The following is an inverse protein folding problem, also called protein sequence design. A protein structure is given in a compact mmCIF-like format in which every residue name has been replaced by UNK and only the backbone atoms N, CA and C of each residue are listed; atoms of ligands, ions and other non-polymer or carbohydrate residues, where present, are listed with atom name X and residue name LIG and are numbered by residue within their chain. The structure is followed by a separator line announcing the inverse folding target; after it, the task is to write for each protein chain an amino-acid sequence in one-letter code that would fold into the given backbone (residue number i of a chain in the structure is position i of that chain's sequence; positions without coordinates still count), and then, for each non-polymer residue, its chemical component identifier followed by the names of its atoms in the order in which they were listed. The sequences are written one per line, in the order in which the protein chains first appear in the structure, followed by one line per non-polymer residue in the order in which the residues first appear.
data_IF_290553025389
#
_entry.id   IF_290553025389
#
_cell.length_a   1.000
_cell.length_b   1.000
_cell.length_c   1.000
_cell.angle_alpha   90.00
_cell.angle_beta   90.00
_cell.angle_gamma   90.00
#
_symmetry.space_group_name_H-M   'P 1'
#
loop_
_entity.id
_entity.type
_entity.pdbx_description
1 polymer ?
#
# COMPACT_ATOMS: atom_id res chain seq x y z
N UNK A 1 -2.52 1.28 -4.84
CA UNK A 1 -1.66 1.73 -3.65
C UNK A 1 -2.80 2.11 -2.30
N UNK A 2 -3.53 2.62 -2.76
CA UNK A 2 -4.59 2.99 -1.69
C UNK A 2 -4.95 1.41 -1.08
N UNK A 3 -5.15 0.32 -1.83
CA UNK A 3 -5.57 -1.02 -0.65
C UNK A 3 -4.36 -1.02 0.37
N UNK A 4 -3.07 -1.16 -0.36
CA UNK A 4 -2.12 -0.95 0.71
C UNK A 4 -1.97 -0.50 1.84
N UNK A 5 -2.31 0.33 1.76
CA UNK A 5 -2.89 1.55 3.16
C UNK A 5 -3.63 1.46 3.98
N UNK A 6 -4.96 1.17 3.19
CA UNK A 6 -6.21 0.74 4.09
C UNK A 6 -5.48 -0.97 5.06
N UNK A 7 -4.86 -1.61 3.85
CA UNK A 7 -4.29 -3.16 4.71
C UNK A 7 -3.41 -2.93 5.77
N UNK A 8 -2.40 -1.80 5.60
CA UNK A 8 -2.00 -1.65 6.67
C UNK A 8 -2.06 -1.05 8.14
N UNK A 9 -3.84 -0.67 8.09
CA UNK A 9 -4.03 -0.05 9.01
C UNK A 9 -5.17 -0.96 9.51
N UNK A 10 -5.36 -2.11 9.03
CA UNK A 10 -6.01 -3.22 9.67
C UNK A 10 -5.32 -4.65 10.28
N UNK A 11 -3.82 -4.28 9.29
CA UNK A 11 -3.09 -5.48 9.12
C UNK A 11 -2.50 -5.58 10.73
N UNK A 12 -2.48 -6.77 11.47
CA UNK A 12 -2.26 -7.33 13.12
C UNK A 12 -0.54 -8.01 12.85
N UNK A 13 0.34 -7.07 12.82
CA UNK A 13 1.95 -7.24 12.61
C UNK A 13 2.45 -6.03 13.09
N UNK A 14 3.80 -6.92 13.26
CA UNK A 14 4.79 -5.99 14.41
C UNK A 14 5.12 -4.98 13.80
N UNK A 15 5.33 -4.90 12.34
CA UNK A 15 5.72 -3.85 11.85
C UNK A 15 4.47 -2.47 11.92
N UNK A 16 3.33 -3.21 11.78
CA UNK A 16 2.43 -1.87 11.45
C UNK A 16 1.23 -1.92 13.06
N UNK A 17 1.88 -2.18 13.72
CA UNK A 17 0.75 -2.55 15.10
C UNK A 17 0.66 -0.90 16.09
N UNK A 18 1.78 0.31 15.65
CA UNK A 18 1.42 1.60 15.69
C UNK A 18 0.87 2.02 14.67
N UNK A 19 0.42 1.56 13.17
CA UNK A 19 0.04 2.37 12.56
C UNK A 19 -1.72 1.67 12.42
N UNK A 20 -2.60 2.88 13.45
CA UNK A 20 -4.00 2.17 13.71
C UNK A 20 -5.21 3.17 12.91
N UNK A 21 -4.37 4.25 12.26
CA UNK A 21 -5.07 4.51 10.91
C UNK A 21 -4.48 5.52 9.51
N UNK A 22 -5.46 5.97 9.00
CA UNK A 22 -5.03 6.40 7.22
C UNK A 22 -3.77 7.34 7.79
N UNK A 23 -3.82 8.41 8.45
CA UNK A 23 -3.02 9.07 8.80
C UNK A 23 -1.77 8.98 9.70
N UNK A 24 -1.98 7.56 10.27
CA UNK A 24 -0.49 6.95 10.70
C UNK A 24 0.51 6.27 9.78
N UNK A 25 -0.44 5.76 9.31
CA UNK A 25 0.28 5.04 7.76
C UNK A 25 0.84 5.71 6.61
N UNK A 26 -0.04 6.50 6.10
CA UNK A 26 0.46 7.51 5.60
C UNK A 26 2.03 8.43 6.18
N UNK A 27 2.13 9.10 6.89
CA UNK A 27 2.92 9.55 7.58
C UNK A 27 3.66 8.74 8.49
N UNK A 28 4.35 7.78 8.63
CA UNK A 28 4.92 6.52 9.00
C UNK A 28 6.09 7.08 8.41
N UNK A 29 7.05 7.40 9.74
CA UNK A 29 8.59 7.42 8.97
C UNK A 29 9.24 6.55 7.73
N UNK A 30 9.38 7.43 6.97
CA UNK A 30 10.07 6.53 5.96
C UNK A 30 9.31 5.93 4.54
N UNK A 31 7.80 5.57 4.90
CA UNK A 31 7.08 4.50 3.91
C UNK A 31 6.43 5.55 3.09
N UNK A 32 6.17 6.60 2.95
CA UNK A 32 6.04 7.44 1.51
C UNK A 32 7.03 8.36 1.35
N UNK A 33 7.80 8.40 0.18
CA UNK A 33 8.59 9.69 -0.22
C UNK A 33 8.16 11.06 -0.60
N UNK A 34 6.67 11.07 -0.65
CA UNK A 34 5.56 11.53 -1.58
C UNK A 34 5.11 13.06 -0.87
N UNK A 35 4.88 12.82 0.70
CA UNK A 35 4.30 13.52 1.66
C UNK A 35 4.94 15.04 1.61
N UNK A 36 5.48 15.14 1.81
CA UNK A 36 6.40 16.33 1.75
C UNK A 36 6.32 17.08 0.28
N UNK A 37 5.91 16.68 -0.67
CA UNK A 37 6.17 17.71 -1.87
C UNK A 37 4.71 17.74 -2.23
N UNK A 38 4.44 19.62 -2.88
CA UNK A 38 3.54 20.18 -3.09
C UNK A 38 2.62 19.39 -3.77
N UNK A 39 2.68 18.45 -4.70
CA UNK A 39 1.88 17.72 -5.54
C UNK A 39 1.00 16.64 -4.23
N UNK A 40 1.52 16.44 -3.12
CA UNK A 40 0.61 15.86 -2.20
C UNK A 40 -0.59 16.44 -1.55
N UNK A 41 -0.07 17.55 -1.67
CA UNK A 41 -1.56 18.89 -1.33
C UNK A 41 -2.47 19.57 -2.38
N UNK A 42 -2.29 19.18 -3.20
CA UNK A 42 -3.20 19.60 -4.53
C UNK A 42 -4.45 19.00 -4.15
N UNK A 43 -5.82 19.34 -4.85
CA UNK A 43 -7.08 19.47 -4.29
C UNK A 43 -7.31 17.96 -5.30
N UNK A 44 -8.32 16.64 -4.60
CA UNK A 44 -8.01 15.55 -5.31
C UNK A 44 -8.97 15.57 -6.60
N UNK A 45 -9.52 15.26 -7.60
CA UNK A 45 -10.38 15.18 -8.56
C UNK A 45 -11.68 14.09 -8.07
N UNK A 46 -13.00 14.08 -8.21
CA UNK A 46 -14.22 13.37 -7.93
C UNK A 46 -14.06 11.88 -8.47
N UNK A 47 -12.81 11.18 -9.10
CA UNK A 47 -12.86 9.81 -9.51
C UNK A 47 -11.76 9.80 -8.27
N UNK A 48 -10.06 10.57 -8.02
CA UNK A 48 -9.34 10.13 -6.91
C UNK A 48 -10.56 9.84 -6.23
N UNK A 49 -11.18 10.92 -5.44
CA UNK A 49 -12.06 10.52 -3.98
C UNK A 49 -12.91 9.82 -4.19
N UNK A 50 -13.71 9.16 -5.26
CA UNK A 50 -14.23 8.13 -5.35
C UNK A 50 -14.04 6.43 -4.73
N UNK A 51 -12.59 6.47 -5.57
CA UNK A 51 -11.73 5.20 -5.42
C UNK A 51 -11.01 5.44 -3.87
N UNK A 52 -10.45 6.56 -3.37
CA UNK A 52 -10.14 6.41 -2.00
C UNK A 52 -11.07 6.08 -0.86
N UNK A 53 -12.58 6.61 -1.13
CA UNK A 53 -13.74 6.21 -0.26
C UNK A 53 -14.03 4.16 -0.47
N UNK A 54 -14.17 3.87 -1.75
CA UNK A 54 -13.87 2.66 -1.60
C UNK A 54 -13.26 1.36 -1.04
N UNK A 55 -12.03 2.18 -1.41
CA UNK A 55 -11.03 1.31 -0.30
C UNK A 55 -11.32 1.53 1.14
N UNK A 56 -11.59 2.43 1.71
CA UNK A 56 -12.24 2.70 3.08
C UNK A 56 -13.16 2.01 3.65
N UNK A 57 -14.51 1.58 2.27
CA UNK A 57 -15.48 0.96 2.71
C UNK A 57 -15.19 -0.85 2.26
N UNK A 58 -13.69 -1.09 1.96
CA UNK A 58 -13.51 -2.49 2.42
C UNK A 58 -13.06 -3.16 0.77
N UNK A 59 -13.54 -2.54 -0.54
CA UNK A 59 -13.02 -2.19 -1.93
C UNK A 59 -11.62 -3.02 -2.07
N UNK A 60 -11.29 -4.10 -2.54
CA UNK A 60 -9.86 -4.72 -2.83
C UNK A 60 -9.90 -5.24 -4.47
N UNK A 61 -8.73 -5.01 -5.08
CA UNK A 61 -8.91 -5.69 -6.45
C UNK A 61 -7.48 -5.90 -6.61
N UNK A 62 -7.20 -6.92 -7.43
CA UNK A 62 -5.57 -8.15 -7.38
C UNK A 62 -4.87 -6.73 -8.33
N UNK A 63 -3.73 -6.48 -8.45
CA UNK A 63 -2.73 -7.74 -7.83
C UNK A 63 -2.45 -7.44 -6.00
N UNK A 64 -3.71 -6.15 -5.78
CA UNK A 64 -3.05 -5.58 -4.46
C UNK A 64 -4.02 -6.27 -3.23
N UNK A 65 -4.76 -7.24 -3.08
CA UNK A 65 -5.73 -7.19 -2.91
C UNK A 65 -5.34 -7.18 -0.95
N UNK A 66 -4.70 -8.62 -0.72
CA UNK A 66 -3.92 -8.54 0.42
C UNK A 66 -2.42 -8.05 0.57
N UNK A 67 -2.24 -6.96 -0.07
CA UNK A 67 -0.88 -6.70 0.08
C UNK A 67 -0.49 -5.21 0.83
N UNK A 68 0.78 -5.53 1.95
CA UNK A 68 1.02 -4.51 2.63
C UNK A 68 2.05 -3.86 2.16
N UNK A 69 2.91 -4.21 0.49
CA UNK A 69 4.05 -3.20 0.17
C UNK A 69 3.91 -2.83 -0.95
N UNK A 70 4.12 -2.11 -1.40
CA UNK A 70 4.42 -1.90 -2.72
C UNK A 70 6.06 -0.97 -3.83
N UNK A 71 6.57 -1.51 -4.67
CA UNK A 71 7.14 -1.13 -5.20
C UNK A 71 7.63 -0.61 -6.81
N UNK A 72 8.12 0.35 -6.90
CA UNK A 72 7.75 1.02 -8.74
C UNK A 72 9.23 0.94 -8.95
N UNK A 73 9.96 -0.13 -9.39
CA UNK A 73 10.87 -0.41 -10.18
C UNK A 73 11.51 0.02 -11.34
N UNK A 74 10.09 0.91 -11.81
CA UNK A 74 10.54 1.50 -13.26
C UNK A 74 9.67 0.70 -14.19
N UNK A 75 9.47 1.22 -15.35
CA UNK A 75 8.41 0.70 -16.73
C UNK A 75 9.04 -0.45 -17.46
N UNK A 76 10.67 -0.84 -17.38
CA UNK A 76 11.14 -1.72 -17.79
C UNK A 76 11.78 -2.87 -16.97
N UNK A 77 11.67 -2.54 -15.80
CA UNK A 77 12.24 -3.50 -15.33
C UNK A 77 11.20 -4.50 -14.24
N UNK A 78 11.54 -5.58 -14.24
CA UNK A 78 10.85 -7.08 -13.51
C UNK A 78 10.44 -6.29 -12.01
N UNK A 79 9.45 -7.19 -11.53
CA UNK A 79 8.91 -7.08 -10.24
C UNK A 79 10.19 -8.14 -9.70
N UNK A 80 11.06 -8.09 -8.48
CA UNK A 80 11.38 -8.60 -7.38
C UNK A 80 10.90 -9.50 -7.26
N UNK A 81 11.10 -10.51 -6.47
CA UNK A 81 10.15 -11.94 -6.02
C UNK A 81 9.78 -11.69 -4.85
N UNK A 82 10.86 -10.93 -4.11
CA UNK A 82 10.46 -10.64 -2.52
C UNK A 82 10.88 -9.00 -2.26
N UNK A 83 10.24 -8.43 -1.53
CA UNK A 83 10.14 -7.15 -1.06
C UNK A 83 9.18 -7.09 0.39
N UNK A 84 9.67 -7.30 1.25
CA UNK A 84 9.26 -7.36 2.85
C UNK A 84 8.54 -8.60 2.82
N UNK A 85 7.70 -8.56 1.62
CA UNK A 85 6.99 -10.25 1.53
C UNK A 85 6.76 -10.76 0.07
N UNK A 86 6.23 -11.67 -0.65
CA UNK A 86 6.03 -12.10 -1.66
C UNK A 86 5.28 -11.69 -2.39
N UNK A 87 5.66 -11.64 -3.94
CA UNK A 87 5.25 -10.40 -4.89
C UNK A 87 3.83 -11.86 -5.19
N UNK A 88 2.28 -10.23 -5.42
CA UNK A 88 1.40 -11.17 -5.76
C UNK A 88 1.05 -10.74 -7.19
N UNK A 89 1.59 -9.58 -7.76
CA UNK A 89 1.51 -9.42 -9.13
C UNK A 89 1.46 -8.09 -9.22
N UNK A 90 1.75 -7.49 -10.34
CA UNK A 90 2.06 -6.19 -10.81
C UNK A 90 0.63 -5.30 -11.72
N UNK A 91 0.70 -4.03 -11.29
CA UNK A 91 -0.03 -3.11 -11.75
C UNK A 91 0.42 -1.76 -12.29
N UNK A 92 0.65 -1.64 -13.50
CA UNK A 92 1.00 -0.84 -14.12
C UNK A 92 2.55 -0.70 -13.87
N UNK A 93 3.14 0.43 -13.25
CA UNK A 93 4.64 0.23 -12.58
C UNK A 93 4.76 -0.35 -11.47
N UNK A 94 3.30 -0.57 -10.61
CA UNK A 94 3.57 -0.97 -9.04
C UNK A 94 3.68 -2.20 -9.39
N UNK A 95 5.01 -3.44 -8.29
CA UNK A 95 4.75 -4.49 -7.80
C UNK A 95 4.12 -4.55 -6.59
N UNK A 96 3.13 -5.47 -6.17
CA UNK A 96 2.63 -5.73 -4.86
C UNK A 96 2.85 -6.64 -4.22
N UNK A 97 3.31 -6.61 -2.85
CA UNK A 97 3.79 -7.97 -1.92
C UNK A 97 2.91 -8.20 -0.91
N UNK A 98 2.29 -9.46 -0.74
CA UNK A 98 2.10 -9.83 0.47
C UNK A 98 2.76 -10.32 1.51
N UNK A 99 2.55 -10.34 3.08
CA UNK A 99 2.94 -10.54 4.01
C UNK A 99 3.58 -12.56 3.78
N UNK A 100 4.77 -13.05 4.06
CA UNK A 100 4.67 -14.34 4.21
C UNK A 100 4.95 -14.93 5.52
N UNK A 101 4.81 -16.10 5.46
CA UNK A 101 5.21 -16.94 6.57
C UNK A 101 6.13 -16.28 8.11
N UNK A 102 6.98 -15.84 7.37
CA UNK A 102 7.90 -14.98 8.21
C UNK A 102 7.49 -14.05 8.96
N UNK A 103 6.45 -13.46 8.56
CA UNK A 103 5.86 -12.36 9.29
C UNK A 103 4.78 -12.43 9.96
N UNK A 104 4.18 -12.18 11.16
CA UNK A 104 2.99 -12.76 12.08
C UNK A 104 2.28 -11.46 11.70
N UNK A 105 1.86 -11.44 10.43
CA UNK A 105 0.39 -10.50 9.75
C UNK A 105 -0.71 -11.36 9.53
N UNK A 106 -2.12 -11.01 10.50
CA UNK A 106 -3.06 -11.28 10.48
C UNK A 106 -4.02 -10.04 9.08
N UNK A 107 -4.57 -10.26 8.62
CA UNK A 107 -5.85 -9.61 7.56
C UNK A 107 -6.94 -10.12 7.40
#
# INVERSE_FOLDING_TARGET
VGNVIVNRVVANCDVFKNTRNIYEVVYQKNAFAGVDQPLFNQPVNAKERELALRNIDGYRVEPAYDALWFKNPGARVSCPDQFYGNLTGRYKNHCFYAPGGKLNCDL
#
